data_IF_407518165701
#
_entry.id   IF_407518165701
#
_cell.length_a   1.000
_cell.length_b   1.000
_cell.length_c   1.000
_cell.angle_alpha   90.00
_cell.angle_beta   90.00
_cell.angle_gamma   90.00
#
_symmetry.space_group_name_H-M   'P 1'
#
loop_
_entity.id
_entity.type
_entity.pdbx_description
1 polymer ?
#
# COMPACT_ATOMS: atom_id res chain seq x y z
N UNK A 1 3.04 10.39 -15.54
CA UNK A 1 4.46 11.32 -14.85
C UNK A 1 4.63 10.42 -13.68
N UNK A 2 3.82 10.87 -13.06
CA UNK A 2 3.87 10.57 -11.14
C UNK A 2 4.69 9.15 -11.06
N UNK A 3 3.62 8.13 -11.51
CA UNK A 3 4.25 6.68 -11.42
C UNK A 3 5.76 6.46 -11.94
N UNK A 4 6.24 6.96 -13.04
CA UNK A 4 7.30 6.52 -13.64
C UNK A 4 8.39 7.48 -12.78
N UNK A 5 8.74 8.44 -12.27
CA UNK A 5 9.01 9.44 -11.07
C UNK A 5 8.93 8.71 -9.86
N UNK A 6 7.97 7.87 -9.52
CA UNK A 6 8.00 7.49 -8.19
C UNK A 6 8.80 6.10 -8.75
N UNK A 7 9.19 5.26 -10.17
CA UNK A 7 9.79 4.04 -10.24
C UNK A 7 11.15 4.81 -10.11
N UNK A 8 11.37 5.96 -10.65
CA UNK A 8 13.01 6.49 -10.52
C UNK A 8 13.54 6.36 -9.15
N UNK A 9 12.85 7.10 -8.51
CA UNK A 9 12.80 7.09 -7.08
C UNK A 9 13.34 5.72 -6.41
N UNK A 10 12.53 4.77 -6.72
CA UNK A 10 13.33 3.09 -6.18
C UNK A 10 14.43 2.51 -6.75
N UNK A 11 14.86 3.15 -8.09
CA UNK A 11 15.95 3.64 -8.70
C UNK A 11 16.78 3.55 -8.36
N UNK A 12 16.93 4.63 -7.89
CA UNK A 12 18.27 5.56 -6.84
C UNK A 12 17.87 4.82 -5.76
N UNK A 13 17.12 4.78 -4.95
CA UNK A 13 16.68 4.13 -3.91
C UNK A 13 17.64 2.64 -3.27
N UNK A 14 17.36 2.01 -4.30
CA UNK A 14 17.65 0.46 -4.74
C UNK A 14 18.75 -0.29 -5.40
N UNK A 15 19.41 0.63 -6.13
CA UNK A 15 20.25 0.26 -7.33
C UNK A 15 21.48 -0.34 -7.04
N UNK A 16 22.05 -0.32 -5.64
CA UNK A 16 22.81 -1.48 -5.22
C UNK A 16 22.27 -2.61 -3.91
N UNK A 17 20.93 -2.64 -4.25
CA UNK A 17 20.19 -3.91 -3.68
C UNK A 17 19.49 -4.61 -5.04
N UNK A 18 19.09 -4.18 -5.97
CA UNK A 18 18.92 -4.69 -7.23
C UNK A 18 18.87 -3.77 -8.32
N UNK A 19 19.76 -3.96 -9.34
CA UNK A 19 20.08 -3.41 -10.23
C UNK A 19 19.62 -3.54 -11.83
N UNK A 20 19.16 -5.19 -12.31
CA UNK A 20 18.02 -5.61 -13.14
C UNK A 20 17.05 -6.10 -12.92
N UNK A 21 16.22 -6.66 -13.73
CA UNK A 21 15.33 -6.85 -13.26
C UNK A 21 15.11 -8.59 -13.73
N UNK A 22 14.63 -9.29 -12.37
CA UNK A 22 14.90 -10.33 -13.03
C UNK A 22 13.50 -10.90 -12.14
N UNK A 23 12.93 -12.13 -12.42
CA UNK A 23 11.40 -12.82 -12.31
C UNK A 23 11.60 -12.94 -11.00
N UNK A 24 12.55 -14.16 -10.47
CA UNK A 24 12.45 -14.54 -9.51
C UNK A 24 12.94 -13.31 -8.20
N UNK A 25 13.29 -12.51 -8.32
CA UNK A 25 13.88 -11.21 -7.37
C UNK A 25 12.80 -10.08 -7.51
N UNK A 26 12.24 -10.12 -8.35
CA UNK A 26 11.08 -8.86 -8.21
C UNK A 26 9.66 -9.73 -8.89
N UNK A 27 8.67 -9.14 -7.92
CA UNK A 27 7.32 -9.78 -8.39
C UNK A 27 6.49 -8.14 -8.22
N UNK A 28 5.49 -8.03 -9.50
CA UNK A 28 4.66 -6.79 -8.92
C UNK A 28 3.39 -7.51 -9.35
N UNK A 29 2.21 -7.31 -8.23
CA UNK A 29 1.05 -7.70 -8.17
C UNK A 29 0.50 -6.54 -8.79
N UNK A 30 -0.83 -6.54 -9.20
CA UNK A 30 -1.84 -5.06 -9.82
C UNK A 30 -3.55 -5.33 -9.04
N UNK A 31 -4.24 -4.76 -8.88
CA UNK A 31 -5.72 -4.75 -9.05
C UNK A 31 -5.73 -4.86 -10.14
N UNK A 32 -7.25 -5.50 -10.77
CA UNK A 32 -8.10 -5.67 -12.11
C UNK A 32 -8.09 -4.03 -12.51
N UNK A 33 -8.05 -2.94 -11.84
CA UNK A 33 -8.30 -1.56 -12.71
C UNK A 33 -7.21 -1.23 -13.66
N UNK A 34 -7.52 -0.61 -14.79
CA UNK A 34 -6.79 -0.04 -15.37
C UNK A 34 -5.67 0.57 -14.86
N UNK A 35 -6.14 1.68 -14.05
CA UNK A 35 -5.37 2.60 -13.45
C UNK A 35 -4.20 2.34 -12.95
N UNK A 36 -4.58 1.03 -12.24
CA UNK A 36 -3.90 0.43 -11.28
C UNK A 36 -2.87 -0.19 -11.92
N UNK A 37 -3.20 -1.14 -13.32
CA UNK A 37 -2.14 -1.39 -14.24
C UNK A 37 -1.31 -0.91 -14.76
N UNK A 38 -2.01 0.13 -15.58
CA UNK A 38 -1.14 1.40 -16.13
C UNK A 38 -0.07 1.87 -15.15
N UNK A 39 -0.79 2.07 -14.27
CA UNK A 39 0.24 2.87 -12.87
C UNK A 39 1.58 1.93 -12.89
N UNK A 40 0.85 0.40 -12.56
CA UNK A 40 2.69 -0.62 -12.34
C UNK A 40 3.17 -0.57 -13.30
N UNK A 41 2.62 -0.92 -14.71
CA UNK A 41 3.40 -0.59 -15.96
C UNK A 41 4.45 0.74 -15.83
N UNK A 42 4.13 1.83 -15.66
CA UNK A 42 4.50 3.41 -15.78
C UNK A 42 6.06 3.55 -14.67
N UNK A 43 5.27 2.33 -13.07
CA UNK A 43 6.37 2.43 -12.51
C UNK A 43 7.84 1.57 -12.71
N UNK A 44 7.27 0.43 -13.57
CA UNK A 44 8.04 -0.51 -13.83
C UNK A 44 9.38 0.45 -14.82
N UNK A 45 8.67 0.89 -15.62
CA UNK A 45 9.47 1.45 -16.25
C UNK A 45 11.09 2.52 -16.12
N UNK A 46 10.08 3.42 -14.69
CA UNK A 46 10.80 3.90 -14.11
C UNK A 46 12.08 3.32 -13.81
N UNK A 47 11.58 2.48 -12.48
CA UNK A 47 12.44 1.37 -11.72
C UNK A 47 13.26 0.78 -12.66
N UNK A 48 12.75 0.15 -13.94
CA UNK A 48 13.70 -0.77 -14.77
C UNK A 48 14.50 -0.14 -16.04
N UNK A 49 14.93 0.79 -16.52
CA UNK A 49 14.76 1.22 -17.54
C UNK A 49 15.63 -0.10 -18.62
N UNK A 50 15.45 0.02 -19.57
CA UNK A 50 16.09 -0.99 -20.37
C UNK A 50 17.40 -0.76 -21.13
N UNK A 51 18.76 -1.12 -20.75
CA UNK A 51 20.14 -0.65 -21.24
C UNK A 51 20.96 -2.05 -21.63
N UNK A 52 21.09 -1.53 -22.94
CA UNK A 52 22.21 -2.34 -23.83
C UNK A 52 21.38 -3.83 -24.44
N UNK A 53 21.84 -5.06 -23.90
CA UNK A 53 20.56 -6.15 -24.94
C UNK A 53 19.38 -5.89 -24.34
N UNK A 54 18.90 -5.62 -23.76
CA UNK A 54 17.65 -5.26 -22.91
C UNK A 54 16.95 -4.11 -23.78
N UNK A 55 17.52 -3.82 -24.65
CA UNK A 55 16.88 -2.69 -25.13
C UNK A 55 15.89 -3.46 -26.36
N UNK A 56 14.63 -3.16 -27.01
CA UNK A 56 13.92 -3.81 -27.61
C UNK A 56 13.44 -2.74 -29.15
N UNK A 57 13.54 -1.51 -28.44
CA UNK A 57 13.90 -0.60 -29.87
C UNK A 57 15.19 0.52 -29.42
N UNK A 58 16.01 0.69 -31.01
CA UNK A 58 16.48 1.37 -30.94
C UNK A 58 16.43 3.25 -30.15
N UNK A 59 17.11 3.36 -29.60
CA UNK A 59 16.88 4.77 -28.53
C UNK A 59 15.43 4.91 -27.55
N UNK A 60 15.11 3.54 -27.16
CA UNK A 60 14.37 3.11 -26.11
C UNK A 60 14.69 2.53 -25.04
N UNK A 61 14.37 3.47 -24.13
CA UNK A 61 14.84 2.43 -22.94
C UNK A 61 13.70 1.76 -21.95
N UNK A 62 13.10 1.24 -22.48
CA UNK A 62 12.04 0.21 -22.59
C UNK A 62 11.77 -1.27 -23.01
N UNK A 63 11.72 -2.16 -21.66
CA UNK A 63 11.29 -3.66 -22.15
C UNK A 63 9.80 -3.71 -21.52
N UNK A 64 9.34 -5.13 -22.10
CA UNK A 64 8.28 -5.50 -21.44
C UNK A 64 8.34 -5.79 -20.42
N UNK A 65 7.96 -5.96 -19.30
CA UNK A 65 8.00 -6.34 -17.70
C UNK A 65 6.65 -7.08 -17.56
N UNK A 66 6.69 -8.29 -16.75
CA UNK A 66 5.59 -8.93 -16.42
C UNK A 66 4.80 -8.44 -15.03
N UNK A 67 3.44 -8.78 -15.25
CA UNK A 67 2.75 -7.85 -14.16
C UNK A 67 1.71 -8.90 -13.94
N UNK A 68 1.29 -9.23 -12.45
CA UNK A 68 0.30 -10.03 -12.11
C UNK A 68 -0.91 -9.12 -12.01
N UNK A 69 -2.28 -9.40 -12.05
CA UNK A 69 -3.47 -8.90 -12.31
C UNK A 69 -4.43 -9.93 -11.08
N UNK A 70 -4.15 -9.43 -9.70
CA UNK A 70 -5.35 -9.66 -9.24
C UNK A 70 -6.87 -9.35 -8.97
N UNK A 71 -8.05 -10.29 -9.20
CA UNK A 71 -9.31 -10.42 -9.23
C UNK A 71 -9.57 -9.77 -7.92
N UNK A 72 -9.69 -8.68 -8.10
CA UNK A 72 -11.19 -7.91 -6.95
C UNK A 72 -11.51 -6.73 -7.60
N UNK A 73 -12.75 -6.41 -7.35
CA UNK A 73 -13.71 -5.94 -7.45
C UNK A 73 -13.41 -3.95 -7.97
N UNK A 74 -13.43 -3.37 -8.97
CA UNK A 74 -12.93 -2.07 -9.61
C UNK A 74 -14.32 -1.20 -9.96
N UNK A 75 -14.20 0.15 -9.89
CA UNK A 75 -14.39 1.35 -10.41
C UNK A 75 -13.79 2.36 -10.46
N UNK A 76 -13.27 2.86 -11.39
CA UNK A 76 -13.60 4.55 -11.44
C UNK A 76 -12.31 5.20 -12.59
N UNK A 77 -12.91 5.83 -13.09
CA UNK A 77 -12.52 5.96 -14.51
C UNK A 77 -12.24 8.37 -14.52
N UNK A 78 -11.40 8.63 -15.17
CA UNK A 78 -11.05 9.82 -15.82
C UNK A 78 -12.19 10.87 -15.76
N UNK A 79 -12.77 11.59 -15.15
CA UNK A 79 -13.77 12.54 -15.73
C UNK A 79 -13.34 13.74 -15.55
N UNK A 80 -13.83 14.75 -15.91
CA UNK A 80 -13.75 16.70 -15.34
C UNK A 80 -15.19 16.49 -14.90
N UNK A 81 -14.43 17.53 -13.85
CA UNK A 81 -15.20 18.23 -12.77
C UNK A 81 -16.38 19.66 -13.25
N UNK A 82 -17.34 19.45 -12.61
CA UNK A 82 -18.51 20.48 -13.05
C UNK A 82 -18.39 21.75 -12.24
N UNK A 83 -18.82 22.87 -12.73
CA UNK A 83 -18.23 24.27 -12.10
C UNK A 83 -18.73 24.71 -10.70
N UNK A 84 -19.78 23.88 -10.17
CA UNK A 84 -20.57 23.75 -9.17
C UNK A 84 -19.59 23.65 -7.97
N UNK A 85 -18.25 22.75 -8.50
CA UNK A 85 -17.60 22.08 -7.20
C UNK A 85 -16.76 22.90 -6.87
N UNK A 86 -16.73 24.37 -7.62
CA UNK A 86 -16.02 25.50 -7.12
C UNK A 86 -16.70 26.67 -5.78
N UNK A 87 -18.22 26.29 -5.73
CA UNK A 87 -18.93 27.60 -5.05
C UNK A 87 -18.58 27.50 -3.73
N UNK A 88 -18.27 28.65 -3.04
CA UNK A 88 -18.54 29.08 -1.30
C UNK A 88 -19.59 28.88 -1.04
N UNK A 89 -19.53 28.19 0.25
CA UNK A 89 -20.61 28.17 1.08
C UNK A 89 -20.57 29.14 2.56
N UNK A 90 -20.98 29.98 2.87
CA UNK A 90 -20.68 30.80 4.26
C UNK A 90 -20.81 30.13 5.40
N UNK A 91 -21.89 29.39 5.44
CA UNK A 91 -22.57 28.39 5.99
C UNK A 91 -21.66 27.31 6.85
N UNK A 92 -20.43 26.72 5.98
CA UNK A 92 -19.74 26.30 6.52
C UNK A 92 -18.38 26.43 6.62
N UNK A 93 -17.77 27.68 6.90
CA UNK A 93 -16.96 28.80 6.98
C UNK A 93 -16.14 28.93 5.88
N UNK A 94 -16.84 29.68 5.43
CA UNK A 94 -16.54 29.53 3.37
C UNK A 94 -15.52 28.59 2.73
N UNK A 95 -16.05 27.35 3.00
CA UNK A 95 -15.39 26.23 2.28
C UNK A 95 -16.01 26.42 0.82
N UNK A 96 -15.21 26.01 0.08
CA UNK A 96 -15.71 25.58 -1.31
C UNK A 96 -16.82 23.94 -1.32
N UNK A 97 -17.71 23.73 -2.24
CA UNK A 97 -17.67 22.48 -2.58
C UNK A 97 -17.27 21.32 -2.36
N UNK A 98 -15.62 21.26 -3.34
CA UNK A 98 -14.76 20.24 -3.33
C UNK A 98 -14.33 20.25 -1.29
N UNK A 99 -14.09 20.94 -1.28
CA UNK A 99 -13.54 20.83 0.45
C UNK A 99 -14.39 20.04 1.09
N UNK A 100 -15.64 20.50 0.85
CA UNK A 100 -16.67 19.96 1.82
C UNK A 100 -16.91 18.72 1.66
N UNK A 101 -16.87 18.09 0.23
CA UNK A 101 -17.30 16.95 -0.28
C UNK A 101 -15.70 16.05 -0.37
N UNK A 102 -14.33 16.46 -0.08
CA UNK A 102 -13.21 15.86 0.41
C UNK A 102 -13.35 15.72 1.68
N UNK A 103 -13.43 16.67 2.94
CA UNK A 103 -14.08 15.92 4.13
C UNK A 103 -15.05 15.06 4.24
N UNK A 104 -16.01 15.32 3.55
CA UNK A 104 -17.12 13.75 4.10
C UNK A 104 -16.20 12.68 3.33
N UNK A 105 -15.49 12.75 2.15
CA UNK A 105 -15.30 11.64 1.24
C UNK A 105 -13.81 10.71 2.60
N UNK A 106 -13.07 11.89 3.51
CA UNK A 106 -12.42 11.53 4.20
C UNK A 106 -12.50 10.73 5.85
N UNK A 107 -14.05 11.41 5.97
CA UNK A 107 -14.61 10.92 7.13
C UNK A 107 -14.98 9.59 6.76
N UNK A 108 -16.13 9.54 5.92
CA UNK A 108 -16.64 8.16 5.40
C UNK A 108 -15.36 7.31 5.30
N UNK A 109 -14.21 7.42 4.43
CA UNK A 109 -12.73 6.84 4.27
C UNK A 109 -12.03 6.13 5.48
N UNK A 110 -12.32 7.12 6.61
CA UNK A 110 -11.72 6.65 8.09
C UNK A 110 -12.50 5.91 8.60
N UNK A 111 -13.31 6.32 8.69
CA UNK A 111 -14.45 5.40 9.34
C UNK A 111 -15.15 3.75 9.11
N UNK A 112 -14.12 3.15 7.81
CA UNK A 112 -14.21 1.93 7.40
C UNK A 112 -12.83 1.38 8.33
N UNK A 113 -11.75 1.98 8.72
CA UNK A 113 -10.80 0.99 9.24
C UNK A 113 -10.29 2.12 10.87
N UNK A 114 -11.64 2.78 11.13
CA UNK A 114 -10.70 3.50 12.82
C UNK A 114 -11.18 3.26 14.08
N UNK A 115 -11.07 1.48 14.09
CA UNK A 115 -10.86 0.64 15.09
C UNK A 115 -9.70 -0.30 14.93
N UNK A 116 -9.71 -1.60 15.87
CA UNK A 116 -8.67 -2.66 15.93
C UNK A 116 -9.33 -3.14 15.04
N UNK A 117 -10.39 -3.64 15.64
CA UNK A 117 -11.22 -4.50 15.04
C UNK A 117 -11.39 -4.19 12.86
N UNK A 118 -11.95 -3.30 12.56
CA UNK A 118 -12.36 -2.69 11.30
C UNK A 118 -10.73 -3.19 10.67
N UNK A 119 -9.74 -2.14 11.42
CA UNK A 119 -8.02 -2.32 10.32
C UNK A 119 -7.78 -3.96 10.36
N UNK A 120 -8.42 -4.77 11.42
CA UNK A 120 -8.21 -6.32 11.35
C UNK A 120 -8.56 -6.86 10.08
N UNK A 121 -10.13 -6.46 10.37
CA UNK A 121 -10.68 -7.04 9.17
C UNK A 121 -10.86 -6.51 7.32
N UNK A 122 -10.20 -5.28 7.53
CA UNK A 122 -10.24 -5.15 6.32
C UNK A 122 -8.40 -4.87 5.86
N UNK A 123 -7.69 -4.84 6.55
CA UNK A 123 -6.65 -4.71 6.00
C UNK A 123 -5.44 -5.61 6.97
N UNK A 124 -5.71 -6.69 7.67
CA UNK A 124 -4.70 -7.32 8.68
C UNK A 124 -4.63 -8.17 7.63
N UNK A 125 -5.09 -8.85 7.22
CA UNK A 125 -4.35 -10.28 5.97
C UNK A 125 -3.64 -9.69 5.32
N UNK A 126 -3.59 -8.09 4.27
CA UNK A 126 -2.26 -7.52 4.03
C UNK A 126 -1.16 -7.78 4.30
N UNK A 127 -1.49 -7.02 6.01
CA UNK A 127 -0.22 -6.59 6.54
C UNK A 127 0.06 -8.12 7.16
N UNK A 128 -0.55 -9.17 7.34
CA UNK A 128 -0.07 -10.23 7.68
C UNK A 128 0.43 -11.11 6.51
N UNK A 129 0.42 -10.71 5.13
CA UNK A 129 1.61 -11.63 4.25
C UNK A 129 2.61 -10.57 4.21
N UNK A 130 2.75 -9.29 4.67
CA UNK A 130 3.95 -8.37 5.06
C UNK A 130 5.12 -8.99 6.29
N UNK A 131 4.29 -8.86 7.32
CA UNK A 131 4.63 -9.32 8.12
C UNK A 131 5.60 -10.94 8.28
N UNK A 132 4.76 -12.04 7.65
CA UNK A 132 5.16 -13.23 6.96
C UNK A 132 6.41 -13.40 6.24
N UNK A 133 6.41 -12.54 5.63
CA UNK A 133 7.49 -12.51 4.64
C UNK A 133 8.81 -11.91 4.94
N UNK A 134 8.47 -10.94 6.06
CA UNK A 134 9.71 -10.65 7.01
C UNK A 134 10.12 -10.83 8.26
N UNK A 135 9.15 -12.25 8.43
CA UNK A 135 9.25 -13.45 9.27
C UNK A 135 10.15 -14.39 8.75
N UNK A 136 9.79 -14.87 7.42
CA UNK A 136 10.49 -16.21 7.00
C UNK A 136 11.73 -15.24 6.33
N UNK A 137 12.03 -14.51 6.40
CA UNK A 137 13.13 -13.74 5.60
C UNK A 137 14.01 -13.76 6.73
N UNK A 138 13.67 -13.45 8.08
CA UNK A 138 14.66 -13.74 9.34
C UNK A 138 14.98 -15.01 10.08
N UNK A 139 14.16 -15.97 9.42
CA UNK A 139 14.52 -17.34 9.57
C UNK A 139 15.28 -17.82 8.41
N UNK A 140 15.48 -17.10 7.11
CA UNK A 140 16.68 -17.72 6.38
C UNK A 140 15.59 -18.45 5.45
N UNK A 141 14.48 -18.74 5.85
CA UNK A 141 13.35 -19.57 5.14
C UNK A 141 13.72 -18.50 3.38
N UNK A 142 13.45 -19.16 2.11
CA UNK A 142 13.21 -18.74 0.97
C UNK A 142 11.78 -18.45 0.86
N UNK A 143 11.38 -17.08 -0.03
CA UNK A 143 10.58 -16.50 -0.06
C UNK A 143 10.55 -16.23 -1.97
N UNK A 144 9.69 -16.47 -2.27
CA UNK A 144 9.01 -15.76 -3.65
C UNK A 144 8.13 -14.26 -3.91
N UNK A 145 8.99 -13.34 -4.56
CA UNK A 145 10.05 -13.29 -4.85
C UNK A 145 11.07 -12.77 -4.11
N UNK A 146 12.79 -13.63 -4.35
CA UNK A 146 13.46 -13.43 -3.42
C UNK A 146 14.18 -11.95 -2.86
N UNK A 147 13.42 -10.82 -3.39
CA UNK A 147 14.09 -9.27 -3.58
C UNK A 147 12.72 -8.43 -3.44
N UNK A 148 11.86 -8.07 -4.28
CA UNK A 148 11.07 -7.35 -3.97
C UNK A 148 9.71 -7.48 -4.38
N UNK A 149 8.92 -7.40 -3.60
CA UNK A 149 7.47 -7.77 -3.79
C UNK A 149 6.35 -6.22 -4.23
N UNK A 150 5.77 -5.98 -5.10
CA UNK A 150 5.40 -4.80 -5.41
C UNK A 150 3.64 -4.91 -5.63
N UNK A 151 3.11 -3.95 -5.05
CA UNK A 151 1.49 -4.20 -5.23
C UNK A 151 1.44 -2.60 -5.41
N UNK A 152 0.21 -2.70 -6.89
CA UNK A 152 0.26 -1.78 -7.44
C UNK A 152 -1.68 -1.20 -7.50
N UNK A 153 -1.69 -0.90 -6.15
CA UNK A 153 -3.39 -0.34 -5.56
C UNK A 153 -4.18 0.65 -5.67
N UNK A 154 -5.16 0.59 -4.38
CA UNK A 154 -5.98 2.29 -4.25
C UNK A 154 -5.69 2.77 -2.95
N UNK A 155 -5.98 4.10 -3.09
CA UNK A 155 -5.98 4.37 -1.47
C UNK A 155 -6.12 4.08 -0.30
N UNK A 156 -7.75 3.54 -0.41
CA UNK A 156 -8.09 2.46 0.43
C UNK A 156 -6.88 1.34 0.71
N UNK A 157 -6.51 0.94 -0.23
CA UNK A 157 -5.83 -0.67 0.32
C UNK A 157 -4.61 0.27 1.41
N UNK A 158 -4.16 0.88 0.58
CA UNK A 158 -2.96 1.60 1.65
C UNK A 158 -3.36 2.37 2.72
N UNK A 159 -4.72 2.82 2.87
CA UNK A 159 -5.50 3.29 4.11
C UNK A 159 -5.19 1.99 4.96
N UNK A 160 -5.84 0.98 4.43
CA UNK A 160 -6.34 0.06 5.19
C UNK A 160 -4.72 -1.06 6.15
N UNK A 161 -4.08 -0.63 4.83
CA UNK A 161 -2.78 -1.22 5.77
C UNK A 161 -2.02 -1.07 6.58
N UNK A 162 -1.96 1.05 6.47
CA UNK A 162 -1.85 1.88 7.61
C UNK A 162 -2.20 1.65 8.66
N UNK A 163 -3.73 1.46 8.96
CA UNK A 163 -4.14 1.47 9.86
C UNK A 163 -3.90 -0.37 10.70
N UNK A 164 -4.10 -0.75 9.43
CA UNK A 164 -3.52 -2.46 10.20
C UNK A 164 -2.07 -2.55 11.09
N UNK A 165 -1.20 -1.57 10.61
CA UNK A 165 -0.12 -1.86 11.09
C UNK A 165 -0.24 -0.62 12.62
N UNK A 166 -1.22 0.49 12.62
CA UNK A 166 -1.79 1.19 13.26
C UNK A 166 -0.66 2.96 13.58
N UNK A 167 -0.18 2.98 12.28
CA UNK A 167 1.02 4.12 11.64
C UNK A 167 -0.70 5.01 10.61
N UNK A 168 -1.68 4.34 10.97
CA UNK A 168 -2.47 5.65 10.00
C UNK A 168 -2.61 7.02 10.58
N UNK A 169 -2.51 8.31 9.86
CA UNK A 169 -2.30 9.54 10.19
C UNK A 169 -4.04 10.36 9.90
N UNK A 170 -5.13 9.72 9.19
CA UNK A 170 -6.20 10.10 9.47
C UNK A 170 -6.36 11.30 8.33
N UNK A 171 -5.66 11.09 7.42
CA UNK A 171 -5.38 12.09 6.18
C UNK A 171 -5.82 11.27 5.06
N UNK A 172 -6.26 11.54 3.54
CA UNK A 172 -6.19 11.29 2.45
C UNK A 172 -4.75 10.69 1.57
N UNK A 173 -5.17 9.30 0.83
CA UNK A 173 -3.55 9.24 0.27
C UNK A 173 -3.21 9.90 -1.12
N UNK A 174 -2.33 10.67 -1.14
CA UNK A 174 -2.28 11.25 -2.28
C UNK A 174 -2.10 10.39 -3.16
N UNK A 175 -1.85 11.23 -4.37
CA UNK A 175 -1.69 10.04 -5.87
C UNK A 175 -0.06 9.81 -5.87
N UNK A 176 -0.08 8.61 -6.16
CA UNK A 176 1.55 7.83 -6.37
C UNK A 176 2.12 8.23 -4.83
N UNK A 177 1.30 7.89 -3.89
CA UNK A 177 1.76 7.27 -2.74
C UNK A 177 2.13 5.77 -2.47
N UNK A 178 3.00 5.64 -1.53
CA UNK A 178 3.87 4.25 -1.19
C UNK A 178 4.26 4.11 0.43
N UNK A 179 3.51 2.74 0.65
CA UNK A 179 4.43 2.32 1.92
C UNK A 179 5.14 1.34 1.88
N UNK A 180 6.40 1.42 2.26
CA UNK A 180 7.46 0.71 2.12
C UNK A 180 7.64 0.48 2.96
N UNK A 181 7.78 -1.14 3.03
CA UNK A 181 8.63 -2.25 4.23
C UNK A 181 10.16 -2.70 3.77
N UNK A 182 11.04 -2.16 4.37
CA UNK A 182 12.55 -2.85 4.54
C UNK A 182 13.16 -3.87 5.52
N UNK A 183 13.33 -5.11 5.41
CA UNK A 183 14.32 -5.95 6.37
C UNK A 183 15.35 -5.99 6.09
N UNK A 184 16.25 -5.19 6.95
CA UNK A 184 18.07 -5.45 7.32
C UNK A 184 18.50 -6.23 7.92
N UNK A 185 19.46 -6.97 7.55
CA UNK A 185 20.15 -8.18 8.34
C UNK A 185 21.04 -7.48 9.08
N UNK A 186 21.21 -7.25 9.84
CA UNK A 186 22.34 -6.90 11.42
C UNK A 186 22.81 -8.37 11.31
N UNK A 187 23.95 -8.40 12.42
CA UNK A 187 25.13 -9.17 13.07
C UNK A 187 24.75 -10.49 13.44
N UNK A 188 23.37 -10.12 14.22
CA UNK A 188 22.91 -11.17 14.67
C UNK A 188 21.37 -11.70 14.71
N UNK A 189 20.45 -10.94 14.08
CA UNK A 189 18.87 -10.64 13.88
C UNK A 189 18.73 -9.87 12.24
N UNK A 190 17.43 -9.47 12.48
CA UNK A 190 16.60 -8.78 11.19
C UNK A 190 16.23 -7.84 11.98
N UNK A 191 16.12 -6.25 11.28
CA UNK A 191 14.96 -5.46 11.80
C UNK A 191 14.72 -4.56 10.83
N UNK A 192 13.39 -4.49 11.06
CA UNK A 192 12.25 -4.02 10.10
C UNK A 192 11.96 -2.96 10.41
N UNK A 193 12.29 -1.70 8.79
CA UNK A 193 12.12 -0.12 8.97
C UNK A 193 10.78 -0.10 7.79
N UNK A 194 9.62 0.79 8.33
CA UNK A 194 8.77 1.51 7.19
C UNK A 194 8.70 2.57 6.71
N UNK A 195 8.58 3.08 5.76
CA UNK A 195 8.53 4.18 4.88
C UNK A 195 7.00 4.85 4.21
N UNK A 196 6.97 5.54 4.72
CA UNK A 196 5.56 6.88 3.33
C UNK A 196 6.21 7.75 3.01
N UNK A 197 5.48 7.19 1.55
CA UNK A 197 6.38 8.17 0.02
C UNK A 197 4.90 8.70 -0.11
N UNK A 198 4.32 10.13 -0.01
CA UNK A 198 3.52 10.99 -0.30
C UNK A 198 3.46 12.40 -0.73
N UNK A 199 4.84 12.60 -0.88
CA UNK A 199 5.58 13.42 -2.23
C UNK A 199 6.32 13.27 -2.68
N UNK A 200 7.60 13.92 -2.60
CA UNK A 200 9.00 13.95 -3.16
C UNK A 200 9.77 12.93 -2.53
N UNK A 201 9.82 13.19 -1.10
CA UNK A 201 10.76 12.47 -0.18
C UNK A 201 9.57 10.88 0.60
N UNK A 202 10.61 10.23 1.04
CA UNK A 202 9.91 8.99 1.77
C UNK A 202 10.28 9.24 3.21
N UNK A 203 9.61 9.64 3.73
CA UNK A 203 9.61 9.42 5.75
C UNK A 203 9.66 8.53 6.36
N UNK A 204 10.23 7.95 7.25
CA UNK A 204 10.68 6.77 8.17
C UNK A 204 9.12 6.89 9.06
N UNK A 205 8.43 6.13 9.42
CA UNK A 205 6.83 5.49 10.20
C UNK A 205 7.59 4.84 11.33
N UNK A 206 7.06 5.38 13.02
CA UNK A 206 7.53 5.01 13.83
C UNK A 206 6.35 3.91 14.27
N UNK A 207 6.24 2.48 14.31
CA UNK A 207 5.92 1.68 14.46
C UNK A 207 5.35 1.83 15.88
N UNK A 208 4.24 1.74 16.59
CA UNK A 208 3.70 1.94 17.86
C UNK A 208 3.91 0.86 18.51
N UNK A 209 4.72 0.57 19.64
CA UNK A 209 5.38 -0.88 20.41
C UNK A 209 6.79 -0.87 20.05
N UNK A 210 7.41 -0.39 19.35
CA UNK A 210 8.69 -0.37 18.39
C UNK A 210 9.73 0.86 18.97
N UNK A 211 11.15 0.76 19.27
CA UNK A 211 12.07 1.70 19.41
C UNK A 211 12.18 2.69 18.96
N UNK A 212 12.08 4.01 19.49
CA UNK A 212 12.32 5.85 18.52
C UNK A 212 13.07 5.80 17.45
N UNK A 213 13.79 4.79 17.11
CA UNK A 213 14.51 4.85 15.69
C UNK A 213 14.49 3.70 14.74
N UNK A 214 13.20 3.04 15.23
CA UNK A 214 12.67 2.11 14.12
C UNK A 214 13.30 0.61 13.90
N UNK A 215 14.43 0.71 14.49
CA UNK A 215 15.25 -0.67 14.45
C UNK A 215 14.57 -1.68 14.79
N UNK A 216 12.90 -2.08 14.15
CA UNK A 216 12.40 -2.85 15.13
C UNK A 216 12.81 -4.30 14.43
N UNK A 217 12.95 -5.48 15.85
CA UNK A 217 12.71 -6.67 15.59
C UNK A 217 11.60 -7.36 15.32
N UNK A 218 11.58 -8.14 13.92
CA UNK A 218 10.24 -8.89 14.27
C UNK A 218 9.43 -9.57 14.86
N UNK A 219 10.03 -9.93 16.09
CA UNK A 219 8.79 -10.09 17.45
C UNK A 219 8.25 -9.00 18.17
N UNK A 220 8.77 -7.72 18.11
CA UNK A 220 8.21 -6.55 18.44
C UNK A 220 7.23 -6.26 17.41
N UNK A 221 7.00 -6.49 16.18
CA UNK A 221 6.50 -5.93 14.98
C UNK A 221 5.12 -6.97 15.26
N UNK A 222 5.58 -8.31 15.34
CA UNK A 222 4.42 -9.07 15.47
C UNK A 222 3.92 -8.93 16.77
N UNK A 223 4.08 -8.75 17.71
CA UNK A 223 3.96 -7.88 19.44
C UNK A 223 2.91 -6.95 18.65
N UNK A 224 3.49 -6.01 18.16
CA UNK A 224 2.44 -4.17 17.89
C UNK A 224 1.50 -4.71 17.02
N UNK A 225 1.33 -5.42 16.04
CA UNK A 225 0.34 -5.60 15.42
C UNK A 225 -0.60 -7.17 15.77
N UNK A 226 -0.57 -7.56 16.77
CA UNK A 226 -1.29 -9.16 16.52
C UNK A 226 -2.33 -8.75 17.25
N UNK A 227 -3.03 -8.01 17.41
CA UNK A 227 -4.42 -7.10 17.69
C UNK A 227 -5.47 -6.93 16.11
N UNK A 228 -4.71 -6.61 15.37
CA UNK A 228 -4.92 -7.05 14.15
C UNK A 228 -4.26 -6.96 12.89
N UNK A 229 -4.13 -8.47 13.43
CA UNK A 229 -3.63 -9.12 12.62
C UNK A 229 -4.87 -10.63 12.06
N UNK A 230 -4.52 -10.96 10.95
CA UNK A 230 -5.64 -12.24 10.55
C UNK A 230 -4.52 -13.18 9.89
N UNK A 231 -4.47 -14.43 10.16
CA UNK A 231 -3.28 -15.45 9.84
C UNK A 231 -3.84 -16.26 8.59
N UNK A 232 -5.30 -16.33 7.67
CA UNK A 232 -5.80 -16.41 6.91
C UNK A 232 -6.62 -16.21 5.88
N UNK A 233 -6.88 -16.35 4.84
CA UNK A 233 -8.46 -16.03 4.03
C UNK A 233 -9.65 -16.76 4.87
N UNK A 234 -9.61 -18.00 5.27
CA UNK A 234 -10.47 -18.89 6.24
C UNK A 234 -10.70 -18.53 6.90
N UNK A 235 -9.90 -17.53 8.18
CA UNK A 235 -10.07 -17.14 9.11
C UNK A 235 -11.05 -15.64 8.95
N UNK A 236 -10.56 -15.19 8.04
CA UNK A 236 -11.38 -13.62 8.11
C UNK A 236 -12.53 -14.18 7.58
N UNK A 237 -12.92 -15.11 6.83
CA UNK A 237 -14.09 -15.69 5.79
C UNK A 237 -14.68 -15.62 7.10
N UNK A 238 -14.64 -16.69 7.72
CA UNK A 238 -15.26 -17.19 9.37
C UNK A 238 -15.26 -15.67 10.30
N UNK A 239 -14.72 -15.22 10.24
CA UNK A 239 -15.09 -13.98 11.10
C UNK A 239 -16.18 -12.82 10.51
N UNK A 240 -15.74 -13.11 9.53
CA UNK A 240 -16.92 -12.13 8.59
C UNK A 240 -18.21 -13.03 8.37
N UNK A 241 -18.38 -14.04 8.70
CA UNK A 241 -19.51 -14.73 8.34
C UNK A 241 -20.30 -14.92 10.25
N UNK A 242 -19.97 -14.66 10.94
CA UNK A 242 -20.03 -14.55 12.51
C UNK A 242 -21.14 -13.82 13.13
N UNK A 243 -21.79 -12.73 11.75
CA UNK A 243 -22.65 -12.00 12.59
C UNK A 243 -23.86 -12.16 12.01
N UNK A 244 -24.79 -12.90 13.54
CA UNK A 244 -25.86 -13.24 13.33
C UNK A 244 -27.02 -12.18 12.96
N UNK A 245 -28.05 -12.15 12.18
CA UNK A 245 -28.99 -12.07 11.38
C UNK A 245 -29.61 -10.54 12.08
N UNK A 246 -29.24 -10.63 13.17
CA UNK A 246 -30.11 -9.43 14.89
C UNK A 246 -30.06 -8.48 14.58
N UNK A 247 -28.89 -8.01 13.78
CA UNK A 247 -28.30 -6.59 13.69
C UNK A 247 -29.16 -5.78 12.82
N UNK A 248 -29.77 -6.41 11.56
CA UNK A 248 -30.23 -5.78 10.38
C UNK A 248 -31.67 -4.91 10.60
N UNK A 249 -32.38 -5.85 11.94
CA UNK A 249 -33.79 -5.00 12.07
C UNK A 249 -34.37 -3.73 12.87
N UNK A 250 -33.15 -2.90 13.21
CA UNK A 250 -33.18 -1.69 14.02
C UNK A 250 -33.08 -0.84 12.71
N UNK A 251 -32.92 -0.45 11.98
CA UNK A 251 -32.82 0.72 10.85
C UNK A 251 -33.83 0.87 9.73
N UNK A 252 -35.31 0.86 10.07
CA UNK A 252 -36.31 1.15 9.05
C UNK A 252 -37.37 1.39 9.90
N UNK A 253 -37.45 2.36 10.39
CA UNK A 253 -39.02 2.93 11.04
C UNK A 253 -39.31 4.28 11.70
#
# INVERSE_FOLDING_TARGET
MQMYELGQFFRQRYTSFIRDFNAEDVDLVSSKSDRAIVSGLAMLRGFFPAIGQEEWLQNEQWQPLPLQVATTDAIDHNMTQPSWVYNVWPQFNNETTISIISSLKRIRRISQFNSAEKARLRGGLLMKDWIDRARNVSLGLSVIPHKIKLHSAHDGTLLALMYALGIGNNLLVPYASCAIMEIYKTLNNHTIMFFYKNGTIAHQLLLPGCPSYDNCTIAQVEKAVSRRSVRSLQQLNKMCRSVSPQVLQHSVA
#
